data_IF_819342243032
#
_entry.id   IF_819342243032
#
_cell.length_a   1.000
_cell.length_b   1.000
_cell.length_c   1.000
_cell.angle_alpha   90.00
_cell.angle_beta   90.00
_cell.angle_gamma   90.00
#
_symmetry.space_group_name_H-M   'P 1'
#
loop_
_entity.id
_entity.type
_entity.pdbx_description
1 polymer ?
#
# COMPACT_ATOMS: atom_id res chain seq x y z
N UNK A 1 -11.76 43.28 10.74
CA UNK A 1 -11.93 42.14 9.60
C UNK A 1 -10.14 42.47 8.83
N UNK A 2 -9.40 41.26 9.06
CA UNK A 2 -8.37 41.10 8.58
C UNK A 2 -8.60 41.30 7.21
N UNK A 3 -8.57 42.31 6.59
CA UNK A 3 -8.69 42.25 4.52
C UNK A 3 -7.67 41.14 4.14
N UNK A 4 -6.56 41.46 4.03
CA UNK A 4 -5.26 40.87 4.14
C UNK A 4 -5.75 39.40 3.95
N UNK A 5 -6.30 38.44 4.61
CA UNK A 5 -7.01 37.31 5.16
C UNK A 5 -8.06 37.00 3.86
N UNK A 6 -8.77 38.08 3.76
CA UNK A 6 -9.86 37.78 2.59
C UNK A 6 -9.09 38.12 0.95
N UNK A 7 -8.14 38.70 0.67
CA UNK A 7 -7.60 38.42 0.18
C UNK A 7 -6.51 37.57 -0.12
N UNK A 8 -5.98 37.37 0.88
CA UNK A 8 -5.02 35.99 0.85
C UNK A 8 -6.34 34.63 0.60
N UNK A 9 -7.72 34.32 0.98
CA UNK A 9 -8.05 33.35 0.13
C UNK A 9 -8.83 33.58 -1.24
N UNK A 10 -9.19 34.82 -1.76
CA UNK A 10 -9.00 35.04 -3.19
C UNK A 10 -8.00 34.90 -4.38
N UNK A 11 -6.78 34.88 -3.46
CA UNK A 11 -5.16 34.17 -4.34
C UNK A 11 -5.41 32.97 -3.95
N UNK A 12 -5.80 32.09 -3.15
CA UNK A 12 -6.13 30.83 -3.19
C UNK A 12 -7.10 30.24 -4.18
N UNK A 13 -8.01 30.45 -4.05
CA UNK A 13 -8.97 30.26 -5.02
C UNK A 13 -8.40 30.56 -6.67
N UNK A 14 -7.59 31.28 -6.67
CA UNK A 14 -7.80 31.73 -8.06
C UNK A 14 -6.38 30.82 -8.35
N UNK A 15 -5.32 30.44 -7.78
CA UNK A 15 -4.07 29.00 -7.32
C UNK A 15 -4.68 28.59 -7.50
N UNK A 16 -5.94 27.76 -7.42
CA UNK A 16 -6.67 25.91 -7.86
C UNK A 16 -7.03 25.77 -8.61
N UNK A 17 -5.29 24.96 -9.04
CA UNK A 17 -5.77 24.20 -10.86
C UNK A 17 -6.79 23.09 -10.48
N UNK A 18 -7.51 23.00 -11.74
CA UNK A 18 -8.59 21.50 -12.06
C UNK A 18 -8.06 20.61 -10.77
N UNK A 19 -6.48 20.22 -11.58
CA UNK A 19 -5.73 18.95 -11.21
C UNK A 19 -5.92 18.60 -9.66
N UNK A 20 -5.68 19.82 -8.69
CA UNK A 20 -5.87 19.87 -7.14
C UNK A 20 -7.18 19.69 -6.74
N UNK A 21 -8.03 20.55 -7.59
CA UNK A 21 -9.44 20.12 -7.58
C UNK A 21 -9.91 18.54 -7.33
N UNK A 22 -9.34 18.18 -8.39
CA UNK A 22 -9.71 16.33 -8.17
C UNK A 22 -8.72 15.72 -7.33
N UNK A 23 -7.83 15.90 -6.93
CA UNK A 23 -6.95 15.46 -5.79
C UNK A 23 -7.22 15.90 -4.58
N UNK A 24 -8.26 17.26 -4.58
CA UNK A 24 -9.11 16.96 -3.33
C UNK A 24 -10.23 16.28 -3.02
N UNK A 25 -10.82 16.36 -3.61
CA UNK A 25 -12.01 15.03 -4.15
C UNK A 25 -11.54 13.77 -3.92
N UNK A 26 -10.70 13.21 -4.33
CA UNK A 26 -9.93 11.82 -4.63
C UNK A 26 -9.45 12.07 -2.33
N UNK A 27 -9.00 12.49 -2.10
CA UNK A 27 -8.43 12.66 -0.85
C UNK A 27 -10.11 12.84 0.21
N UNK A 28 -10.78 13.53 -0.27
CA UNK A 28 -12.31 13.27 0.56
C UNK A 28 -12.80 11.84 0.42
N UNK A 29 -13.00 11.31 -0.98
CA UNK A 29 -13.25 9.73 -0.87
C UNK A 29 -12.85 8.88 -0.29
N UNK A 30 -11.12 9.15 -0.58
CA UNK A 30 -10.39 8.35 1.03
C UNK A 30 -10.53 8.25 2.26
N UNK A 31 -10.81 9.54 2.65
CA UNK A 31 -11.61 9.82 4.10
C UNK A 31 -12.81 9.18 4.42
N UNK A 32 -13.76 9.74 2.90
CA UNK A 32 -14.66 8.74 3.22
C UNK A 32 -15.14 7.09 3.28
N UNK A 33 -14.28 6.52 2.68
CA UNK A 33 -13.93 5.21 2.69
C UNK A 33 -13.34 4.69 3.83
N UNK A 34 -12.25 5.49 4.18
CA UNK A 34 -11.74 5.11 5.78
C UNK A 34 -13.12 5.35 7.02
N UNK A 35 -13.51 6.32 7.41
CA UNK A 35 -14.36 6.38 8.60
C UNK A 35 -15.81 5.67 8.24
N UNK A 36 -16.52 5.74 6.97
CA UNK A 36 -17.61 5.64 6.59
C UNK A 36 -17.92 3.76 6.07
N UNK A 37 -16.65 3.22 5.52
CA UNK A 37 -16.46 1.80 5.34
C UNK A 37 -15.21 1.33 5.73
N UNK A 38 -15.17 1.65 7.21
CA UNK A 38 -13.99 0.88 7.85
C UNK A 38 -12.82 0.32 7.37
N UNK A 39 -12.60 0.88 5.65
CA UNK A 39 -11.47 0.28 4.69
C UNK A 39 -10.56 0.68 5.59
N UNK A 40 -9.64 0.02 5.93
CA UNK A 40 -8.20 0.41 6.42
C UNK A 40 -7.95 1.56 7.32
N UNK A 41 -8.57 2.31 8.09
CA UNK A 41 -8.66 3.46 8.20
C UNK A 41 -8.13 3.61 8.69
N UNK A 42 -6.69 3.05 9.46
CA UNK A 42 -5.23 3.63 9.66
C UNK A 42 -4.20 3.74 8.96
N UNK A 43 -4.64 3.81 7.71
CA UNK A 43 -3.80 4.11 6.49
C UNK A 43 -4.41 4.76 6.08
N UNK A 44 -5.49 4.33 5.32
CA UNK A 44 -6.34 5.45 4.23
C UNK A 44 -6.88 6.64 4.59
N UNK A 45 -6.75 6.85 5.89
CA UNK A 45 -7.55 8.43 6.58
C UNK A 45 -5.88 9.28 6.23
N UNK A 46 -5.22 8.89 6.92
CA UNK A 46 -3.78 9.98 7.15
C UNK A 46 -2.93 10.04 5.53
N UNK A 47 -3.56 9.34 4.76
CA UNK A 47 -3.38 9.22 3.15
C UNK A 47 -4.26 10.45 2.61
N UNK A 48 -5.53 10.57 2.74
CA UNK A 48 -6.62 11.15 2.63
C UNK A 48 -6.48 12.62 3.02
N UNK A 49 -5.85 12.84 4.10
CA UNK A 49 -5.75 14.00 5.32
C UNK A 49 -4.41 14.39 4.12
N UNK A 50 -3.56 13.54 3.69
CA UNK A 50 -2.09 14.10 3.19
C UNK A 50 -2.66 14.29 1.69
N UNK A 51 -3.58 13.99 1.18
CA UNK A 51 -3.59 14.23 -0.51
C UNK A 51 -4.43 15.68 -0.39
N UNK A 52 -5.56 15.69 1.10
CA UNK A 52 -5.89 17.32 1.09
C UNK A 52 -5.11 18.27 0.91
N UNK A 53 -4.88 17.90 2.09
CA UNK A 53 -3.30 18.85 3.06
C UNK A 53 -2.07 19.50 1.81
N UNK A 54 -1.78 18.74 1.25
CA UNK A 54 -0.66 18.22 0.41
C UNK A 54 -1.23 19.10 -1.24
N UNK A 55 -2.46 19.16 -1.81
CA UNK A 55 -3.25 19.64 -2.52
C UNK A 55 -3.52 21.55 -1.95
N UNK A 56 -3.75 21.51 -1.03
CA UNK A 56 -3.79 23.16 -0.71
C UNK A 56 -3.28 24.14 -1.35
N UNK A 57 -3.90 24.82 -2.17
CA UNK A 57 -2.76 25.99 -2.96
C UNK A 57 -2.34 27.06 -1.63
N UNK A 58 -1.12 27.79 -1.97
CA UNK A 58 -0.50 28.75 -1.02
C UNK A 58 0.01 28.66 0.19
N UNK A 59 -0.28 26.97 0.61
CA UNK A 59 0.15 26.51 2.10
C UNK A 59 1.72 26.10 2.47
N UNK A 60 2.88 26.30 1.25
CA UNK A 60 3.88 25.45 0.88
C UNK A 60 4.39 24.23 1.79
N UNK A 61 3.46 23.49 1.94
CA UNK A 61 3.36 22.73 2.70
C UNK A 61 4.19 21.21 1.65
N UNK A 62 3.76 21.73 0.65
CA UNK A 62 4.57 20.63 -0.51
C UNK A 62 5.95 20.73 -0.97
N UNK A 63 6.23 22.22 -0.73
CA UNK A 63 7.31 22.03 -0.88
C UNK A 63 8.93 21.21 -0.05
N UNK A 64 9.50 21.41 -0.80
CA UNK A 64 11.29 20.83 -0.30
C UNK A 64 11.18 21.23 1.12
N UNK A 65 11.32 22.18 1.44
CA UNK A 65 10.94 22.72 3.44
C UNK A 65 10.00 22.76 3.66
N UNK A 66 8.68 22.42 3.19
CA UNK A 66 7.65 21.84 3.72
C UNK A 66 7.03 21.18 4.71
N UNK A 67 6.32 20.76 5.31
CA UNK A 67 6.21 19.66 6.22
C UNK A 67 6.13 18.35 5.73
N UNK A 68 5.32 18.44 4.48
CA UNK A 68 5.23 17.38 3.66
C UNK A 68 6.73 16.96 2.88
N UNK A 69 7.17 17.95 2.56
CA UNK A 69 8.51 17.75 1.96
C UNK A 69 10.01 16.94 2.79
N UNK A 70 9.76 17.71 4.10
CA UNK A 70 10.46 16.95 5.02
C UNK A 70 10.40 15.51 5.24
N UNK A 71 9.13 15.75 5.89
CA UNK A 71 8.53 13.97 5.90
C UNK A 71 9.17 12.93 4.73
N UNK A 72 9.01 13.42 3.37
CA UNK A 72 8.94 12.80 2.56
C UNK A 72 10.23 12.50 2.64
N UNK A 73 11.54 13.65 2.88
CA UNK A 73 13.08 13.61 2.70
C UNK A 73 13.58 12.85 4.10
N UNK A 74 12.89 13.01 5.26
CA UNK A 74 13.54 12.34 6.50
C UNK A 74 13.01 10.78 6.33
N UNK A 75 11.81 10.56 5.62
CA UNK A 75 11.07 9.16 5.70
C UNK A 75 11.13 8.45 5.21
N UNK A 76 10.68 8.89 3.87
CA UNK A 76 10.40 8.42 2.27
C UNK A 76 12.00 7.93 1.94
N UNK A 77 12.12 8.75 1.12
CA UNK A 77 13.25 9.09 0.50
C UNK A 77 15.34 8.19 1.15
N UNK A 78 14.89 8.28 2.82
CA UNK A 78 15.80 7.68 3.24
C UNK A 78 15.31 6.29 3.98
N UNK A 79 14.52 5.82 3.72
CA UNK A 79 13.73 4.82 3.92
C UNK A 79 13.46 4.61 5.47
N UNK A 80 13.85 5.33 6.74
CA UNK A 80 13.18 5.37 7.75
C UNK A 80 11.88 4.82 7.85
N UNK A 81 10.63 5.34 6.88
CA UNK A 81 9.52 4.51 7.25
C UNK A 81 9.45 3.33 6.74
N UNK A 82 9.65 3.06 5.41
CA UNK A 82 9.27 1.09 5.42
C UNK A 82 10.00 0.64 5.79
N UNK A 83 11.31 1.12 6.80
CA UNK A 83 12.21 -0.25 7.59
C UNK A 83 11.30 0.07 8.89
N UNK A 84 11.20 1.14 9.24
CA UNK A 84 10.40 0.83 11.17
C UNK A 84 9.20 0.31 10.50
N UNK A 85 8.45 0.27 9.62
CA UNK A 85 6.81 -0.73 9.44
C UNK A 85 7.08 -2.23 9.29
N UNK A 86 8.29 -2.12 8.79
CA UNK A 86 8.80 -3.94 8.51
C UNK A 86 9.08 -4.02 9.72
N UNK A 87 10.18 -3.56 10.63
CA UNK A 87 9.98 -4.22 12.16
C UNK A 87 8.76 -4.19 12.76
N UNK A 88 8.13 -3.14 12.88
CA UNK A 88 6.70 -3.10 13.53
C UNK A 88 6.21 -4.52 12.88
N UNK A 89 5.68 -4.85 11.83
CA UNK A 89 4.88 -5.80 11.07
C UNK A 89 5.87 -7.31 11.52
N UNK A 90 7.06 -7.41 11.05
CA UNK A 90 7.89 -8.34 12.07
C UNK A 90 7.40 -9.01 13.39
N UNK A 91 7.61 -7.67 14.07
CA UNK A 91 7.42 -7.99 15.49
C UNK A 91 5.78 -8.63 15.96
N UNK A 92 5.18 -8.27 15.08
CA UNK A 92 3.94 -8.62 15.28
C UNK A 92 3.50 -10.22 14.52
N UNK A 93 4.34 -10.44 13.83
CA UNK A 93 3.40 -11.88 13.09
C UNK A 93 4.18 -12.57 13.78
N UNK A 94 3.40 -14.06 14.04
CA UNK A 94 3.40 -15.19 14.44
C UNK A 94 3.21 -15.92 13.67
N UNK A 95 4.43 -16.71 13.52
CA UNK A 95 5.02 -17.89 13.00
C UNK A 95 4.29 -19.21 12.93
N UNK A 96 4.06 -19.27 14.25
CA UNK A 96 3.27 -20.29 14.62
C UNK A 96 2.50 -21.50 13.63
N UNK A 97 1.53 -20.50 13.15
CA UNK A 97 0.68 -21.25 11.67
C UNK A 97 1.86 -22.00 10.58
N UNK A 98 2.68 -21.22 10.37
CA UNK A 98 2.94 -21.14 9.60
C UNK A 98 4.24 -22.45 9.53
N UNK A 99 5.08 -22.86 11.40
CA UNK A 99 6.03 -23.69 11.27
C UNK A 99 4.98 -25.25 11.53
N UNK A 100 3.44 -25.15 11.86
CA UNK A 100 2.84 -26.31 12.44
C UNK A 100 2.60 -26.80 10.54
N UNK A 101 2.45 -26.35 9.30
CA UNK A 101 2.00 -26.79 8.50
C UNK A 101 3.28 -26.03 7.28
N UNK A 102 4.69 -26.39 7.52
CA UNK A 102 5.46 -25.56 6.39
C UNK A 102 5.18 -25.53 4.71
N UNK A 103 3.95 -26.53 4.27
CA UNK A 103 3.81 -26.61 3.16
C UNK A 103 3.22 -25.53 2.64
N UNK A 104 2.58 -24.74 3.59
CA UNK A 104 2.07 -23.29 3.57
C UNK A 104 3.22 -22.61 2.94
N UNK A 105 3.81 -22.57 2.80
CA UNK A 105 5.16 -21.99 2.30
C UNK A 105 5.07 -21.48 0.90
N UNK A 106 4.63 -23.07 0.07
CA UNK A 106 4.36 -22.98 -1.27
C UNK A 106 3.08 -22.37 -1.86
N UNK A 107 2.13 -22.08 -0.84
CA UNK A 107 1.26 -21.58 -1.28
C UNK A 107 1.86 -20.04 -1.29
N UNK A 108 2.46 -19.91 -0.01
CA UNK A 108 2.60 -18.04 -0.43
C UNK A 108 3.88 -17.82 -1.75
N UNK A 109 4.45 -18.82 -1.60
CA UNK A 109 5.12 -18.84 -3.24
C UNK A 109 4.57 -18.68 -4.38
N UNK A 110 3.38 -19.24 -4.63
CA UNK A 110 2.43 -19.42 -5.52
C UNK A 110 1.72 -18.01 -5.71
N UNK A 111 1.70 -17.07 -4.25
CA UNK A 111 0.62 -15.82 -4.57
C UNK A 111 1.80 -14.71 -5.01
N UNK A 112 2.85 -15.14 -4.96
CA UNK A 112 3.80 -13.66 -5.69
C UNK A 112 3.78 -13.68 -7.01
N UNK A 113 3.22 -15.17 -7.91
CA UNK A 113 2.94 -15.01 -9.29
C UNK A 113 2.21 -13.66 -9.82
N UNK A 114 1.27 -13.01 -8.58
CA UNK A 114 0.81 -12.19 -9.12
C UNK A 114 1.06 -10.78 -8.91
N UNK A 115 2.55 -10.73 -8.60
CA UNK A 115 3.67 -9.78 -9.06
C UNK A 115 4.09 -9.61 -10.37
N UNK A 116 4.25 -10.72 -10.90
CA UNK A 116 4.68 -11.06 -12.14
C UNK A 116 3.77 -10.82 -13.12
N UNK A 117 2.30 -11.32 -12.96
CA UNK A 117 1.14 -10.98 -13.70
C UNK A 117 0.91 -9.56 -13.97
N UNK A 118 0.79 -8.80 -12.67
CA UNK A 118 0.68 -7.80 -13.13
C UNK A 118 1.86 -6.88 -13.58
N UNK A 119 3.16 -7.23 -13.53
CA UNK A 119 4.23 -6.60 -13.98
C UNK A 119 4.00 -7.16 -15.50
N UNK A 120 3.69 -7.82 -16.20
CA UNK A 120 3.45 -8.71 -17.63
C UNK A 120 2.62 -7.49 -18.42
N UNK A 121 1.31 -7.46 -17.80
CA UNK A 121 0.11 -6.57 -17.90
C UNK A 121 0.95 -5.18 -18.18
N UNK A 122 1.65 -4.55 -17.08
CA UNK A 122 2.32 -3.07 -17.09
C UNK A 122 2.92 -3.37 -18.07
N UNK A 123 3.52 -4.05 -18.70
CA UNK A 123 4.58 -3.96 -19.46
C UNK A 123 4.12 -3.67 -20.72
N UNK A 124 3.02 -4.84 -21.01
CA UNK A 124 2.07 -4.57 -21.96
C UNK A 124 1.10 -3.53 -22.64
N UNK A 125 0.49 -2.87 -21.31
CA UNK A 125 -0.17 -1.49 -21.35
C UNK A 125 0.92 -0.47 -21.41
N UNK A 126 2.33 -0.52 -20.92
CA UNK A 126 3.25 0.06 -20.90
C UNK A 126 3.75 0.64 -22.23
N UNK A 127 4.16 -0.03 -23.37
CA UNK A 127 4.40 0.12 -24.43
C UNK A 127 3.10 1.42 -25.32
N UNK A 128 1.92 1.86 -24.48
CA UNK A 128 0.99 2.93 -25.02
C UNK A 128 1.26 3.51 -24.00
N UNK A 129 1.80 3.31 -22.79
CA UNK A 129 1.75 4.48 -22.03
C UNK A 129 3.29 5.44 -21.96
N UNK A 130 4.34 4.79 -22.58
CA UNK A 130 5.60 4.85 -22.85
C UNK A 130 6.29 4.66 -20.91
N UNK A 131 5.84 3.51 -20.24
CA UNK A 131 6.14 3.34 -19.10
C UNK A 131 7.67 2.04 -19.38
N UNK A 132 8.60 2.46 -18.60
CA UNK A 132 9.63 1.66 -18.72
C UNK A 132 9.48 0.27 -17.89
N UNK A 133 10.34 -0.58 -17.81
CA UNK A 133 10.91 -1.54 -17.21
C UNK A 133 10.78 -1.13 -15.53
N UNK A 134 10.69 0.01 -15.20
CA UNK A 134 11.23 0.43 -14.02
C UNK A 134 10.13 0.84 -13.25
N UNK A 135 9.18 1.42 -14.07
CA UNK A 135 7.97 1.98 -13.96
C UNK A 135 7.08 0.28 -13.70
N UNK A 136 6.67 -0.30 -14.79
CA UNK A 136 6.36 -1.91 -14.52
C UNK A 136 6.25 -2.70 -13.19
N UNK A 137 7.79 -2.93 -13.16
CA UNK A 137 8.11 -3.31 -12.01
C UNK A 137 7.38 -2.90 -10.54
N UNK A 138 7.45 -1.69 -10.64
CA UNK A 138 7.31 -1.10 -9.48
C UNK A 138 5.14 -1.01 -9.37
N UNK A 139 4.58 -1.35 -10.18
CA UNK A 139 3.41 -1.36 -10.35
C UNK A 139 3.07 -2.76 -10.15
N UNK A 140 4.23 -3.47 -10.70
CA UNK A 140 4.21 -5.04 -10.77
C UNK A 140 4.06 -5.69 -9.06
N UNK A 141 4.98 -4.97 -8.15
CA UNK A 141 5.05 -4.58 -6.61
C UNK A 141 3.54 -4.98 -5.89
N UNK A 142 2.34 -4.07 -6.45
CA UNK A 142 0.71 -3.88 -5.86
C UNK A 142 0.82 -5.63 -6.13
N UNK A 143 0.80 -6.18 -6.90
CA UNK A 143 0.55 -7.78 -6.52
C UNK A 143 1.01 -8.52 -5.35
N UNK A 144 1.72 -8.00 -4.83
CA UNK A 144 1.91 -9.10 -3.78
C UNK A 144 1.06 -8.38 -2.19
N UNK A 145 0.46 -7.59 -2.62
CA UNK A 145 -0.63 -7.21 -1.50
C UNK A 145 0.08 -6.99 -0.14
N UNK A 146 1.63 -6.55 -0.19
CA UNK A 146 2.33 -5.55 0.90
C UNK A 146 2.29 -4.06 0.63
N UNK A 147 2.18 -3.51 1.38
CA UNK A 147 1.79 -2.10 0.82
C UNK A 147 3.52 -1.30 1.17
N UNK A 148 4.01 -1.79 2.75
CA UNK A 148 5.53 -1.04 2.68
C UNK A 148 6.72 -1.89 1.72
N UNK A 149 6.23 -2.64 1.48
CA UNK A 149 7.19 -2.95 -0.28
C UNK A 149 6.37 -2.34 -1.15
N UNK A 150 5.70 -2.31 -1.56
CA UNK A 150 5.14 -1.40 -2.28
C UNK A 150 5.55 0.08 -2.27
N UNK A 151 5.55 0.85 -1.35
CA UNK A 151 6.39 2.07 -0.86
C UNK A 151 7.89 2.04 -0.97
N UNK A 152 8.24 1.04 -0.43
CA UNK A 152 9.74 0.71 -0.90
C UNK A 152 10.27 0.96 -2.20
N UNK A 153 9.66 -0.56 -3.00
CA UNK A 153 10.13 -0.45 -4.30
C UNK A 153 10.05 0.72 -5.58
N UNK A 154 8.63 1.07 -5.08
CA UNK A 154 8.42 2.34 -5.71
C UNK A 154 9.52 3.40 -5.09
N UNK A 155 9.52 3.87 -4.28
CA UNK A 155 10.85 5.04 -3.84
C UNK A 155 11.92 4.89 -4.62
N UNK A 156 12.36 3.58 -4.69
CA UNK A 156 13.68 3.38 -5.18
C UNK A 156 13.45 3.70 -7.03
N UNK A 157 12.67 2.51 -7.14
CA UNK A 157 12.46 2.38 -9.38
C UNK A 157 12.38 3.30 -9.71
N UNK A 158 10.78 3.85 -9.21
CA UNK A 158 9.78 5.18 -9.71
C UNK A 158 9.46 5.95 -8.59
N UNK A 159 10.18 6.87 -8.09
CA UNK A 159 9.66 7.77 -7.47
C UNK A 159 8.40 8.78 -7.97
N UNK A 160 8.46 8.91 -8.97
CA UNK A 160 7.23 9.51 -9.71
C UNK A 160 6.18 8.94 -9.67
N UNK A 161 5.94 7.68 -9.48
CA UNK A 161 4.68 6.63 -9.32
C UNK A 161 4.16 6.42 -7.69
N UNK A 162 5.24 7.20 -6.79
CA UNK A 162 4.88 6.83 -5.54
C UNK A 162 3.76 7.25 -4.97
N UNK A 163 3.30 8.05 -5.06
CA UNK A 163 1.94 8.87 -4.84
C UNK A 163 0.42 7.51 -5.57
N UNK A 164 0.06 7.38 -6.85
CA UNK A 164 -0.32 6.75 -7.37
C UNK A 164 -0.16 4.94 -6.91
N UNK A 165 1.29 5.02 -6.51
CA UNK A 165 1.28 3.12 -6.59
C UNK A 165 0.54 3.29 -4.79
N UNK A 166 1.29 4.02 -4.02
CA UNK A 166 1.38 3.72 -2.40
C UNK A 166 -0.68 3.89 -2.06
N UNK A 167 -1.54 4.75 -2.71
CA UNK A 167 -2.93 4.95 -2.98
C UNK A 167 -3.53 3.41 -3.50
N UNK A 168 -3.32 3.04 -4.62
CA UNK A 168 -3.37 1.77 -5.24
C UNK A 168 -3.60 0.28 -4.37
N UNK A 169 -2.26 0.14 -3.58
CA UNK A 169 -1.87 -0.80 -2.82
C UNK A 169 -2.58 -1.17 -1.71
N UNK A 170 -3.34 0.35 -0.91
CA UNK A 170 -3.25 -0.12 -0.02
C UNK A 170 -5.46 -0.25 0.16
N UNK A 171 -5.41 0.99 -0.59
CA UNK A 171 -7.00 1.00 -1.68
C UNK A 171 -7.02 -0.74 -1.97
N UNK A 172 -6.40 -1.31 -2.34
CA UNK A 172 -6.69 -2.59 -3.31
C UNK A 172 -6.79 -3.56 -1.86
N UNK A 173 -5.73 -3.16 -1.02
CA UNK A 173 -5.86 -4.46 -0.16
C UNK A 173 -6.95 -4.40 0.83
N UNK A 174 -7.73 -3.41 0.95
CA UNK A 174 -8.79 -3.45 1.76
C UNK A 174 -9.90 -3.58 1.09
N UNK A 175 -10.10 -4.17 -0.73
CA UNK A 175 -10.98 -4.53 -1.24
C UNK A 175 -10.72 -5.97 -1.48
N UNK A 176 -9.88 -6.54 -1.08
CA UNK A 176 -9.88 -7.81 -0.74
C UNK A 176 -10.82 -9.16 -0.39
N UNK A 177 -11.77 -8.30 1.13
CA UNK A 177 -13.19 -9.10 0.87
C UNK A 177 -14.07 -9.22 0.17
N UNK A 178 -14.49 -8.09 -0.85
CA UNK A 178 -14.73 -8.05 -1.69
C UNK A 178 -14.79 -8.58 -3.08
N UNK A 179 -13.45 -8.69 -3.43
CA UNK A 179 -12.45 -9.22 -4.77
C UNK A 179 -12.12 -10.82 -4.63
N UNK A 180 -11.72 -11.38 -3.15
CA UNK A 180 -11.60 -12.36 -2.98
C UNK A 180 -12.75 -13.48 -3.13
N UNK A 181 -14.17 -13.59 -2.28
CA UNK A 181 -14.94 -14.15 -2.60
C UNK A 181 -15.52 -14.53 -3.79
N UNK A 182 -15.52 -14.04 -4.61
CA UNK A 182 -15.77 -14.31 -6.00
C UNK A 182 -15.22 -15.19 -6.43
N UNK A 183 -13.86 -14.52 -6.81
CA UNK A 183 -12.74 -15.92 -7.16
C UNK A 183 -12.63 -16.72 -7.08
N UNK A 184 -13.11 -17.32 -5.24
CA UNK A 184 -12.89 -18.58 -4.78
C UNK A 184 -14.67 -19.11 -5.11
N UNK A 185 -15.05 -18.39 -5.57
CA UNK A 185 -16.46 -19.19 -5.77
C UNK A 185 -16.21 -19.56 -7.38
N UNK A 186 -15.71 -18.77 -7.80
CA UNK A 186 -15.65 -19.24 -9.38
C UNK A 186 -14.42 -20.29 -9.80
N UNK A 187 -13.34 -20.49 -9.02
CA UNK A 187 -12.33 -21.54 -9.13
C UNK A 187 -12.34 -22.67 -8.15
N UNK A 188 -12.76 -22.71 -7.46
CA UNK A 188 -13.13 -23.84 -6.17
C UNK A 188 -14.06 -24.38 -6.51
N UNK A 189 -14.58 -25.94 -5.88
CA UNK A 189 -15.53 -26.65 -6.05
C UNK A 189 -15.86 -26.79 -4.66
N UNK A 190 -17.32 -27.20 -4.83
CA UNK A 190 -17.82 -27.11 -3.33
C UNK A 190 -17.47 -28.73 -2.49
N UNK A 191 -16.93 -29.56 -2.90
CA UNK A 191 -16.39 -30.67 -2.36
C UNK A 191 -14.50 -30.13 -1.77
N UNK A 192 -13.79 -29.51 -2.51
CA UNK A 192 -12.50 -28.95 -2.11
C UNK A 192 -12.49 -28.38 -1.04
N UNK A 193 -13.88 -26.88 -1.42
CA UNK A 193 -14.65 -26.23 0.17
C UNK A 193 -14.65 -26.96 1.54
N UNK A 194 -14.90 -28.27 1.35
CA UNK A 194 -15.73 -28.89 2.93
C UNK A 194 -14.61 -29.76 3.08
N UNK A 195 -13.47 -29.65 2.55
CA UNK A 195 -11.92 -30.91 3.20
C UNK A 195 -11.89 -30.11 4.60
N UNK A 196 -11.94 -30.59 5.47
CA UNK A 196 -11.83 -30.78 6.79
C UNK A 196 -10.14 -30.88 6.90
N UNK A 197 -9.75 -29.30 7.27
CA UNK A 197 -8.11 -28.98 7.99
C UNK A 197 -7.99 -29.56 9.49
N UNK A 198 -7.16 -31.04 9.05
CA UNK A 198 -6.54 -31.75 10.50
C UNK A 198 -5.77 -30.78 11.05
N UNK A 199 -6.19 -30.46 12.71
CA UNK A 199 -5.69 -29.61 13.13
C UNK A 199 -4.50 -30.67 13.77
N UNK A 200 -3.36 -29.81 13.31
CA UNK A 200 -1.81 -30.67 12.95
C UNK A 200 -1.56 -29.99 14.78
N UNK A 201 -1.76 -30.30 15.89
CA UNK A 201 -0.96 -30.27 16.90
C UNK A 201 0.63 -30.48 17.35
N UNK A 202 1.48 -29.78 16.59
CA UNK A 202 2.46 -30.01 16.27
C UNK A 202 3.08 -28.95 17.11
N UNK A 203 3.39 -29.18 18.77
CA UNK A 203 4.30 -28.53 19.68
C UNK A 203 5.28 -27.44 18.87
N UNK A 204 4.91 -26.91 18.57
CA UNK A 204 6.20 -26.30 18.06
C UNK A 204 7.40 -25.73 19.37
N UNK A 205 8.35 -26.32 19.65
CA UNK A 205 9.35 -25.19 20.70
C UNK A 205 9.47 -24.14 20.76
N UNK A 206 10.19 -23.97 21.53
CA UNK A 206 10.75 -22.45 21.86
C UNK A 206 11.95 -21.91 20.76
N UNK A 207 12.42 -22.76 20.86
CA UNK A 207 13.77 -23.13 20.14
C UNK A 207 13.58 -22.97 18.55
N UNK A 208 12.83 -23.32 18.23
CA UNK A 208 12.28 -23.73 16.87
C UNK A 208 11.49 -22.15 16.74
N UNK A 209 10.79 -21.54 16.88
CA UNK A 209 10.67 -19.77 17.23
C UNK A 209 11.38 -19.36 17.31
N UNK A 210 12.47 -19.02 17.84
CA UNK A 210 13.30 -17.86 18.06
C UNK A 210 14.51 -18.51 17.12
N UNK A 211 14.96 -19.39 16.28
CA UNK A 211 16.08 -19.87 15.74
C UNK A 211 15.86 -19.69 13.94
N UNK A 212 14.09 -19.65 14.00
CA UNK A 212 13.50 -19.45 12.44
C UNK A 212 13.83 -17.83 11.45
N UNK A 213 13.54 -17.14 12.58
CA UNK A 213 13.85 -15.57 11.91
C UNK A 213 15.63 -15.57 11.81
N UNK A 214 16.36 -16.18 12.49
CA UNK A 214 17.69 -16.25 12.62
C UNK A 214 18.64 -17.19 11.33
N UNK A 215 17.85 -17.99 10.78
CA UNK A 215 18.13 -18.83 10.12
C UNK A 215 18.00 -18.29 8.55
N UNK A 216 16.56 -17.77 8.61
CA UNK A 216 15.68 -17.21 7.40
C UNK A 216 16.15 -15.86 6.87
N UNK A 217 16.88 -15.48 7.49
CA UNK A 217 17.62 -13.72 6.52
C UNK A 217 18.85 -14.16 6.75
#
# INVERSE_FOLDING_TARGET
>A
MDWGALQSLGDGFAALDWRRVIMLVVGGILIYLAVARDVEPVLLLPIGLGAILGNMPLTGMGEEDGLFGILHRVGIRTEIFPLLIFIGIGAMTDFGPLLERPSTVLLGAAAQFGIFGTMLVAIGVGHWMGWGLKEAASIGIIGSADGPTSIYVASKLAPNLLGPIAVAAYSYMSLVPIIQPPIMRLLTTKEERRIKMEYTTRHISKTTRILFPIVTT
#
